data_IF_366494340249
#
_entry.id   IF_366494340249
#
_cell.length_a   1.000
_cell.length_b   1.000
_cell.length_c   1.000
_cell.angle_alpha   90.00
_cell.angle_beta   90.00
_cell.angle_gamma   90.00
#
_symmetry.space_group_name_H-M   'P 1'
#
loop_
_entity.id
_entity.type
_entity.pdbx_description
1 polymer ?
#
# COMPACT_ATOMS: atom_id res chain seq x y z
N UNK A 1 -0.99 42.12 -25.11
CA UNK A 1 -0.51 40.29 -25.11
C UNK A 1 -1.33 39.58 -24.25
N UNK A 2 -2.58 38.84 -24.35
CA UNK A 2 -2.95 37.75 -23.57
C UNK A 2 -3.14 37.75 -22.10
N UNK A 3 -4.06 37.92 -21.33
CA UNK A 3 -4.25 37.09 -20.07
C UNK A 3 -4.74 35.42 -20.59
N UNK A 4 -4.24 34.17 -19.65
CA UNK A 4 -5.33 33.73 -18.61
C UNK A 4 -5.22 33.53 -17.64
N UNK A 5 -6.39 33.49 -16.15
CA UNK A 5 -6.07 32.73 -15.16
C UNK A 5 -6.46 31.59 -15.15
N UNK A 6 -6.45 30.76 -13.96
CA UNK A 6 -7.41 29.43 -13.43
C UNK A 6 -6.62 28.07 -13.60
N UNK A 7 -6.10 27.20 -13.03
CA UNK A 7 -6.58 26.82 -11.69
C UNK A 7 -5.88 25.83 -10.84
N UNK A 8 -5.14 26.94 -9.71
CA UNK A 8 -4.88 26.19 -8.40
C UNK A 8 -5.85 25.06 -7.89
N UNK A 9 -5.68 23.91 -8.28
CA UNK A 9 -6.74 22.97 -7.54
C UNK A 9 -5.89 22.76 -6.23
N UNK A 10 -6.92 22.67 -5.47
CA UNK A 10 -6.30 22.09 -3.53
C UNK A 10 -6.63 20.73 -3.73
N UNK A 11 -5.84 20.30 -3.79
CA UNK A 11 -5.85 18.74 -3.27
C UNK A 11 -6.71 18.66 -2.62
N UNK A 12 -7.92 18.35 -2.60
CA UNK A 12 -8.85 17.91 -1.66
C UNK A 12 -8.25 17.16 -0.47
N UNK A 13 -8.03 17.19 0.19
CA UNK A 13 -7.82 16.23 1.82
C UNK A 13 -8.69 14.97 1.42
N UNK A 14 -7.94 13.87 0.87
CA UNK A 14 -8.44 12.67 1.26
C UNK A 14 -8.84 11.92 2.52
N UNK A 15 -9.76 12.10 3.20
CA UNK A 15 -10.08 11.36 4.59
C UNK A 15 -9.95 9.87 3.70
N UNK A 16 -9.07 9.12 4.47
CA UNK A 16 -8.82 7.84 4.69
C UNK A 16 -9.34 7.12 5.30
N UNK A 17 -10.10 5.91 4.54
CA UNK A 17 -10.90 5.28 5.33
C UNK A 17 -10.33 4.71 6.59
N UNK A 18 -10.65 5.28 7.68
CA UNK A 18 -10.45 4.58 9.12
C UNK A 18 -10.51 3.11 8.82
N UNK A 19 -8.98 2.35 9.59
CA UNK A 19 -9.50 1.10 9.83
C UNK A 19 -10.18 0.39 10.51
N UNK A 20 -11.29 0.20 10.63
CA UNK A 20 -12.26 -0.58 11.56
C UNK A 20 -11.57 -1.42 12.07
N UNK A 21 -11.11 -1.68 13.14
CA UNK A 21 -10.47 -2.97 13.78
C UNK A 21 -12.02 -3.55 14.26
N UNK A 22 -12.11 -4.60 13.58
CA UNK A 22 -13.31 -5.98 13.76
C UNK A 22 -12.66 -6.42 14.71
N UNK A 23 -12.46 -6.65 15.64
CA UNK A 23 -12.78 -7.98 16.83
C UNK A 23 -13.54 -8.30 16.66
N UNK A 24 -13.13 -9.96 15.75
CA UNK A 24 -13.71 -11.28 15.84
C UNK A 24 -13.92 -11.41 16.91
N UNK A 25 -15.14 -11.58 17.81
CA UNK A 25 -15.58 -12.40 18.75
C UNK A 25 -15.99 -13.58 18.23
N UNK A 26 -15.37 -14.64 18.62
CA UNK A 26 -15.87 -15.84 17.72
C UNK A 26 -16.95 -16.33 18.65
N UNK A 27 -18.27 -16.43 17.88
CA UNK A 27 -19.66 -16.82 18.62
C UNK A 27 -19.63 -17.78 17.75
N UNK A 28 -19.91 -19.03 19.16
CA UNK A 28 -20.23 -20.40 18.48
C UNK A 28 -21.53 -20.75 18.17
N UNK A 29 -22.53 -21.08 17.49
CA UNK A 29 -24.33 -21.35 17.77
C UNK A 29 -24.60 -21.94 16.34
N UNK A 30 -25.17 -23.71 16.52
CA UNK A 30 -25.85 -24.18 16.68
C UNK A 30 -26.84 -24.16 14.88
N UNK A 31 -27.25 -24.86 14.68
CA UNK A 31 -28.04 -25.17 13.64
C UNK A 31 -29.53 -24.70 13.82
N UNK A 32 -29.94 -24.54 12.93
CA UNK A 32 -31.79 -24.58 12.85
C UNK A 32 -32.21 -24.11 11.39
N UNK A 33 -32.86 -25.15 11.00
CA UNK A 33 -33.83 -24.86 9.36
C UNK A 33 -34.83 -24.29 10.00
N UNK A 34 -34.87 -23.00 8.93
CA UNK A 34 -36.49 -22.45 8.68
C UNK A 34 -37.16 -21.82 7.59
N UNK A 35 -38.09 -22.16 6.45
CA UNK A 35 -38.01 -21.98 4.88
C UNK A 35 -38.96 -20.91 5.96
N UNK A 36 -38.75 -19.43 5.36
CA UNK A 36 -39.77 -18.47 4.67
C UNK A 36 -39.96 -17.52 4.05
N UNK A 37 -41.07 -17.37 2.72
CA UNK A 37 -41.15 -16.64 1.93
C UNK A 37 -41.35 -15.26 1.97
N UNK A 38 -40.31 -14.28 1.01
CA UNK A 38 -41.20 -13.02 0.41
C UNK A 38 -40.53 -11.71 1.09
N UNK A 39 -40.42 -11.00 0.76
CA UNK A 39 -40.37 -9.33 0.30
C UNK A 39 -39.53 -8.73 -0.25
N UNK A 40 -39.71 -8.19 -1.82
CA UNK A 40 -39.08 -7.57 -2.29
C UNK A 40 -38.90 -5.97 -1.87
N UNK A 41 -37.67 -5.88 -0.54
CA UNK A 41 -37.10 -4.61 -0.17
C UNK A 41 -36.06 -3.60 -1.14
N UNK A 42 -36.30 -3.82 -2.26
CA UNK A 42 -35.67 -2.48 -2.99
C UNK A 42 -34.79 -1.30 -2.18
N UNK A 43 -33.60 -2.33 -1.33
CA UNK A 43 -32.52 -1.64 -0.84
C UNK A 43 -31.43 -1.66 -1.54
N UNK A 44 -31.28 0.00 -1.86
CA UNK A 44 -29.84 0.40 -2.74
C UNK A 44 -28.51 -0.04 -1.32
N UNK A 45 -27.90 -1.09 -1.65
CA UNK A 45 -26.95 -1.48 -0.72
C UNK A 45 -25.86 -0.67 -1.70
N UNK A 46 -25.18 0.15 -0.44
CA UNK A 46 -24.18 1.05 -0.90
C UNK A 46 -23.09 0.32 -0.64
N UNK A 47 -22.95 -0.98 -1.34
CA UNK A 47 -21.85 -1.76 -0.53
C UNK A 47 -20.60 -0.87 -1.10
N UNK A 48 -20.50 0.05 0.34
CA UNK A 48 -18.90 0.75 0.40
C UNK A 48 -18.03 -0.30 0.73
N UNK A 49 -17.53 -0.65 -0.59
CA UNK A 49 -16.54 -1.91 -0.63
C UNK A 49 -15.16 -1.37 -0.08
N UNK A 50 -15.34 -1.56 1.56
CA UNK A 50 -14.13 -2.06 2.10
C UNK A 50 -12.90 -2.71 1.23
N UNK A 51 -11.63 -1.90 0.71
CA UNK A 51 -10.78 -2.09 -0.07
C UNK A 51 -10.17 -3.11 0.59
N UNK A 52 -10.27 -4.84 -0.09
CA UNK A 52 -9.38 -5.71 0.64
C UNK A 52 -7.99 -6.09 0.95
N UNK A 53 -7.87 -5.89 1.97
CA UNK A 53 -6.27 -5.77 2.01
C UNK A 53 -5.56 -6.68 1.36
N UNK A 54 -4.45 -6.42 0.29
CA UNK A 54 -3.49 -7.13 -0.11
C UNK A 54 -2.53 -7.78 0.29
N UNK A 55 -2.25 -6.98 1.52
CA UNK A 55 -1.04 -8.32 2.29
C UNK A 55 -0.85 -6.75 3.43
N UNK A 56 -0.05 -6.93 4.40
CA UNK A 56 0.52 -6.52 5.69
C UNK A 56 2.19 -6.15 5.44
N UNK A 57 2.60 -5.42 5.80
CA UNK A 57 3.86 -5.17 5.71
C UNK A 57 4.71 -4.93 7.23
N UNK A 58 5.53 -5.76 7.58
CA UNK A 58 6.06 -5.45 8.86
C UNK A 58 7.62 -5.70 8.79
N UNK A 59 8.64 -5.41 9.78
CA UNK A 59 9.92 -5.07 9.76
C UNK A 59 10.53 -3.94 9.33
N UNK A 60 9.90 -2.85 9.01
CA UNK A 60 10.05 -1.47 8.57
C UNK A 60 10.97 -0.42 9.56
N UNK A 61 11.83 -0.34 9.57
CA UNK A 61 12.91 0.42 10.67
C UNK A 61 13.60 1.62 9.87
N UNK A 62 14.24 2.19 10.78
CA UNK A 62 15.25 3.15 10.47
C UNK A 62 14.83 4.82 10.20
N UNK A 63 15.38 5.74 10.38
CA UNK A 63 15.45 6.91 10.22
C UNK A 63 16.58 7.68 9.20
N UNK A 64 16.13 8.46 8.67
CA UNK A 64 16.78 9.77 8.04
C UNK A 64 17.39 10.68 9.03
N UNK A 65 18.40 10.41 9.42
CA UNK A 65 18.84 11.74 10.36
C UNK A 65 19.60 12.99 9.79
N UNK A 66 19.63 12.76 8.27
CA UNK A 66 20.57 13.72 7.18
C UNK A 66 19.16 14.87 6.79
N UNK A 67 18.55 15.26 7.19
CA UNK A 67 17.83 16.91 5.96
C UNK A 67 16.49 16.78 6.51
N UNK A 68 15.62 15.57 6.49
CA UNK A 68 14.38 15.81 6.81
C UNK A 68 13.49 14.79 8.25
N UNK A 69 14.76 13.87 8.86
CA UNK A 69 14.31 13.38 10.18
C UNK A 69 13.40 12.06 9.50
N UNK A 70 13.03 12.31 7.89
CA UNK A 70 12.09 10.87 7.64
C UNK A 70 11.98 9.70 7.94
N UNK A 71 11.15 8.77 8.12
CA UNK A 71 11.21 7.41 8.38
C UNK A 71 10.87 6.21 7.97
N UNK A 72 11.58 5.13 8.06
CA UNK A 72 10.60 3.90 6.95
C UNK A 72 9.57 3.44 7.91
N UNK A 73 9.40 3.41 9.35
CA UNK A 73 8.05 2.67 10.54
C UNK A 73 7.07 3.30 9.45
N UNK A 74 6.92 4.77 8.79
CA UNK A 74 5.46 4.35 8.00
C UNK A 74 4.89 3.47 7.07
N UNK A 75 6.30 2.48 6.74
CA UNK A 75 5.47 1.56 5.66
C UNK A 75 4.99 -0.07 6.63
N UNK A 76 4.92 0.13 7.93
CA UNK A 76 4.51 -0.89 8.44
C UNK A 76 2.77 -0.93 8.65
N UNK A 77 2.19 -1.94 8.43
CA UNK A 77 0.57 -2.02 8.23
C UNK A 77 0.45 -2.64 6.95
N UNK A 78 -0.87 -2.23 7.04
CA UNK A 78 -2.00 -3.27 5.88
C UNK A 78 -1.85 -2.20 5.08
N UNK A 79 -2.42 -2.66 3.29
CA UNK A 79 -1.45 -2.36 2.50
C UNK A 79 -2.96 -2.57 1.53
N UNK A 80 -3.48 -2.00 0.84
CA UNK A 80 -4.37 -1.90 -0.38
C UNK A 80 -3.76 -1.60 -1.76
N UNK A 81 -4.45 -2.27 -2.88
CA UNK A 81 -3.77 -2.03 -3.73
C UNK A 81 -5.03 -1.05 -4.55
N UNK A 82 -4.24 0.58 -5.02
CA UNK A 82 -4.89 1.83 -5.14
C UNK A 82 -5.01 1.91 -6.90
N UNK A 83 -4.35 0.85 -7.94
CA UNK A 83 -4.10 0.42 -8.86
C UNK A 83 -3.50 0.24 -9.95
N UNK A 84 -2.57 0.26 -10.60
CA UNK A 84 -1.27 0.11 -11.18
C UNK A 84 -0.58 1.15 -11.91
N UNK A 85 1.49 0.78 -11.58
CA UNK A 85 1.84 1.55 -12.56
C UNK A 85 3.21 0.77 -12.69
N UNK A 86 3.77 1.07 -14.29
CA UNK A 86 4.12 0.22 -15.35
C UNK A 86 4.28 -0.84 -15.56
N UNK A 87 2.78 -0.98 -15.35
CA UNK A 87 2.17 -2.12 -16.15
C UNK A 87 2.15 -3.63 -14.27
N UNK A 88 2.32 -2.87 -13.52
CA UNK A 88 2.15 -4.18 -12.28
C UNK A 88 1.21 -3.22 -11.45
N UNK A 89 0.71 -4.04 -10.33
CA UNK A 89 0.16 -3.28 -9.50
C UNK A 89 0.14 -2.39 -8.71
N UNK A 90 -0.06 -1.58 -7.92
CA UNK A 90 0.53 -0.17 -7.11
C UNK A 90 -0.60 -0.06 -5.60
N UNK A 91 0.44 -0.42 -4.53
CA UNK A 91 -0.37 -0.64 -3.13
C UNK A 91 0.41 0.94 -2.99
N UNK A 92 -0.45 1.14 -1.71
CA UNK A 92 -0.54 2.49 -0.55
C UNK A 92 -1.07 1.94 0.90
N UNK A 93 -0.82 2.25 1.65
CA UNK A 93 -1.05 2.18 3.20
C UNK A 93 -1.89 3.24 3.85
N UNK A 94 -2.26 3.66 4.72
CA UNK A 94 -3.07 4.48 5.49
C UNK A 94 -2.28 5.52 5.79
N UNK A 95 -0.70 5.52 5.97
CA UNK A 95 0.37 6.43 6.02
C UNK A 95 0.86 7.29 5.32
N UNK A 96 0.37 7.38 3.72
CA UNK A 96 0.64 7.48 2.20
C UNK A 96 1.90 7.07 1.99
N UNK A 97 2.29 5.55 2.38
CA UNK A 97 3.66 4.69 2.25
C UNK A 97 3.22 3.88 0.94
N UNK A 98 3.84 3.75 0.01
CA UNK A 98 3.62 3.23 -1.36
C UNK A 98 4.80 1.81 -1.74
N UNK A 99 3.58 1.00 -2.25
CA UNK A 99 4.60 -0.20 -2.48
C UNK A 99 4.47 -0.26 -4.07
N UNK A 100 5.79 -0.16 -5.38
CA UNK A 100 5.61 -0.29 -6.81
C UNK A 100 6.53 -0.31 -7.39
N UNK A 101 6.60 -0.91 -8.57
CA UNK A 101 7.02 -1.23 -9.76
C UNK A 101 7.80 -0.03 -10.35
N UNK A 102 9.20 0.31 -10.24
CA UNK A 102 9.96 1.01 -10.91
C UNK A 102 11.23 0.86 -12.30
N UNK A 103 10.60 1.02 -12.91
CA UNK A 103 11.28 0.98 -14.80
C UNK A 103 11.27 1.81 -15.50
N UNK A 104 12.65 2.12 -15.89
CA UNK A 104 13.57 2.65 -17.07
C UNK A 104 13.90 4.23 -15.89
N UNK A 105 13.05 4.84 -16.14
CA UNK A 105 14.03 6.34 -15.74
C UNK A 105 13.65 6.64 -14.28
N UNK A 106 12.96 5.50 -13.80
CA UNK A 106 12.38 5.66 -12.37
C UNK A 106 13.79 5.97 -11.15
N UNK A 107 13.81 6.81 -10.03
CA UNK A 107 14.79 6.92 -9.43
C UNK A 107 15.09 5.54 -8.74
N UNK A 108 14.54 5.01 -8.26
CA UNK A 108 14.92 3.22 -7.46
C UNK A 108 15.93 2.66 -8.69
N UNK A 109 15.20 2.83 -9.86
CA UNK A 109 16.33 1.91 -10.78
C UNK A 109 17.48 2.54 -11.04
N UNK A 110 17.94 3.61 -10.98
CA UNK A 110 18.37 4.59 -11.21
C UNK A 110 20.10 4.09 -9.80
N UNK A 111 19.28 4.31 -8.73
CA UNK A 111 20.01 4.41 -7.88
C UNK A 111 19.92 3.42 -6.55
N UNK A 112 19.00 2.38 -6.70
CA UNK A 112 19.14 1.08 -5.47
C UNK A 112 19.80 -0.09 -6.33
N UNK A 113 20.37 -0.90 -5.56
CA UNK A 113 20.71 -2.12 -6.14
C UNK A 113 21.69 -2.07 -7.34
N UNK A 114 21.07 -3.12 -8.35
CA UNK A 114 21.92 -2.56 -9.82
C UNK A 114 20.85 -1.80 -10.28
N UNK A 115 22.02 -0.66 -11.02
CA UNK A 115 21.51 0.00 -11.80
C UNK A 115 21.34 0.17 -13.43
N UNK A 116 19.92 0.37 -13.35
CA UNK A 116 19.25 -0.17 -14.64
C UNK A 116 17.95 -0.86 -14.74
N UNK A 117 18.31 -2.48 -13.51
CA UNK A 117 17.49 -3.09 -13.19
C UNK A 117 16.11 -2.74 -12.79
N UNK A 118 14.79 -2.98 -13.25
CA UNK A 118 13.49 -2.67 -12.66
C UNK A 118 13.38 -3.86 -11.34
N UNK A 119 12.44 -2.84 -10.45
CA UNK A 119 12.25 -3.55 -9.41
C UNK A 119 11.84 -3.20 -8.52
N UNK A 120 10.79 -3.49 -7.54
CA UNK A 120 9.89 -3.36 -7.08
C UNK A 120 10.51 -2.25 -5.87
N UNK A 121 10.17 -0.93 -5.28
CA UNK A 121 10.32 -0.46 -4.23
C UNK A 121 9.16 0.12 -3.59
N UNK A 122 9.56 -0.26 -1.78
CA UNK A 122 8.84 0.31 -0.91
C UNK A 122 9.81 2.17 -0.70
N UNK A 123 8.74 3.20 -0.29
CA UNK A 123 9.04 4.56 -0.45
C UNK A 123 7.79 4.58 1.00
N UNK A 124 8.33 5.56 1.64
CA UNK A 124 8.00 6.30 3.02
C UNK A 124 8.41 7.64 3.23
N UNK A 125 7.02 8.71 3.16
CA UNK A 125 7.16 10.52 3.09
C UNK A 125 7.98 10.26 2.10
N UNK A 126 7.73 9.63 0.82
CA UNK A 126 8.07 9.92 -0.55
C UNK A 126 9.53 9.35 -0.93
N UNK A 127 10.09 8.76 -0.03
CA UNK A 127 11.80 8.22 0.37
C UNK A 127 11.82 6.47 -0.17
N UNK A 128 12.61 6.32 -1.29
CA UNK A 128 12.87 5.25 -1.12
C UNK A 128 13.70 4.60 -0.07
N UNK A 129 12.86 3.79 0.26
CA UNK A 129 13.69 2.65 1.80
C UNK A 129 13.94 1.52 1.62
N UNK A 130 13.20 0.75 1.05
CA UNK A 130 13.43 -1.08 0.48
C UNK A 130 13.12 -1.12 -1.03
N UNK A 131 14.06 -2.43 -1.22
CA UNK A 131 13.84 -2.43 -2.84
C UNK A 131 14.25 -3.96 -3.22
N UNK A 132 13.59 -4.37 -4.43
CA UNK A 132 13.63 -5.78 -4.42
C UNK A 132 13.44 -6.16 -5.66
N UNK A 133 14.51 -6.77 -6.39
CA UNK A 133 14.92 -6.63 -7.87
C UNK A 133 14.12 -7.78 -8.65
N UNK A 134 13.80 -8.78 -7.89
CA UNK A 134 12.33 -9.69 -8.18
C UNK A 134 11.74 -9.42 -9.36
N UNK A 135 12.14 -10.05 -10.84
CA UNK A 135 10.43 -9.59 -11.56
C UNK A 135 9.21 -10.51 -11.42
N UNK A 136 8.80 -10.48 -10.08
CA UNK A 136 7.85 -11.22 -10.05
C UNK A 136 6.23 -9.89 -10.41
N UNK A 137 4.94 -10.78 -10.78
CA UNK A 137 3.29 -10.37 -10.94
C UNK A 137 3.13 -9.26 -9.93
N UNK A 138 3.69 -9.39 -8.19
CA UNK A 138 3.31 -9.13 -7.49
C UNK A 138 4.07 -8.60 -6.35
N UNK A 139 4.44 -7.59 -5.85
CA UNK A 139 6.07 -7.57 -4.82
C UNK A 139 5.59 -9.01 -4.10
N UNK A 140 7.07 -9.06 -4.43
CA UNK A 140 7.64 -10.25 -3.30
C UNK A 140 7.26 -10.15 -1.39
N UNK A 141 6.99 -11.94 -0.99
CA UNK A 141 6.59 -11.50 0.24
C UNK A 141 7.98 -11.33 0.88
N UNK A 142 9.40 -11.80 0.86
CA UNK A 142 10.60 -11.17 1.85
C UNK A 142 11.66 -11.23 0.36
N UNK A 143 12.93 -10.90 0.84
CA UNK A 143 14.31 -10.75 -0.11
C UNK A 143 14.24 -8.93 -0.19
N UNK A 144 13.44 -8.61 0.59
CA UNK A 144 13.94 -6.99 0.58
C UNK A 144 15.11 -6.42 1.47
N UNK A 145 15.72 -5.86 0.07
CA UNK A 145 17.16 -4.88 0.82
C UNK A 145 16.55 -3.62 1.56
N UNK A 146 17.25 -3.37 2.83
CA UNK A 146 17.04 -1.61 2.87
C UNK A 146 18.31 -1.58 2.26
N UNK A 147 17.95 0.17 2.01
CA UNK A 147 18.71 1.50 1.49
C UNK A 147 19.64 1.56 2.49
N UNK A 148 20.63 1.71 2.60
CA UNK A 148 22.34 2.17 3.19
C UNK A 148 21.85 3.53 3.97
N UNK A 149 22.01 3.68 5.15
CA UNK A 149 21.63 5.02 5.93
C UNK A 149 20.29 5.44 5.75
N UNK A 150 19.74 5.27 5.50
CA UNK A 150 17.67 5.59 5.60
C UNK A 150 17.10 4.64 5.68
N UNK A 151 17.46 3.55 5.65
CA UNK A 151 16.36 2.36 6.25
C UNK A 151 17.27 1.14 6.55
N UNK A 152 16.41 0.02 7.70
CA UNK A 152 17.38 -0.80 7.99
C UNK A 152 16.32 -2.28 8.02
N UNK A 153 16.79 -3.43 8.68
CA UNK A 153 16.19 -4.34 8.58
C UNK A 153 15.84 -5.09 7.39
N UNK A 154 14.47 -6.23 7.65
CA UNK A 154 14.10 -6.74 6.45
C UNK A 154 12.62 -6.60 6.54
N UNK A 155 11.73 -6.25 5.53
CA UNK A 155 10.48 -6.35 5.40
C UNK A 155 9.91 -7.08 4.82
N UNK A 156 8.86 -7.99 5.47
CA UNK A 156 8.14 -9.23 5.16
C UNK A 156 6.65 -8.63 4.68
N UNK A 157 6.28 -8.88 3.62
CA UNK A 157 4.94 -9.10 2.83
C UNK A 157 4.01 -10.20 3.36
N UNK A 158 3.07 -10.08 3.98
CA UNK A 158 2.34 -10.82 4.34
C UNK A 158 1.25 -10.79 3.27
N UNK A 159 0.70 -11.58 2.51
CA UNK A 159 -0.47 -11.80 1.58
C UNK A 159 -1.45 -12.22 2.57
N UNK A 160 -2.77 -11.97 2.62
CA UNK A 160 -3.87 -12.67 2.96
C UNK A 160 -4.20 -13.73 2.29
N UNK A 161 -4.52 -14.83 3.32
CA UNK A 161 -5.30 -16.06 1.96
C UNK A 161 -6.77 -15.90 2.05
N UNK A 162 -6.61 -15.97 0.34
CA UNK A 162 -7.81 -15.64 0.07
C UNK A 162 -8.75 -16.98 -0.13
#
# INVERSE_FOLDING_TARGET
TNCVPTTCVKQTAWTMPQATTTTTTTGTTTTGTTTTTGTTTTGTTTTTTTADVAFTVSGAAGINEIGDRSSAEPLNGMFFQEGTRNGKPYYVNAQGSEIRWETGSDWGVQNLGTPGAPKWTATANRHHRYYNEESSSTPPGSGWHARTGVAEGEITLTYEAN
#
